data_IF_885411314525
#
_entry.id   IF_885411314525
#
_cell.length_a   1.000
_cell.length_b   1.000
_cell.length_c   1.000
_cell.angle_alpha   90.00
_cell.angle_beta   90.00
_cell.angle_gamma   90.00
#
_symmetry.space_group_name_H-M   'P 1'
#
loop_
_entity.id
_entity.type
_entity.pdbx_description
1 polymer ?
#
# COMPACT_ATOMS: atom_id res chain seq x y z
N UNK A 1 14.49 9.78 6.94
CA UNK A 1 15.12 9.33 5.08
C UNK A 1 13.83 8.96 4.52
N UNK A 2 13.01 9.36 3.53
CA UNK A 2 12.12 7.89 2.82
C UNK A 2 12.57 7.22 2.12
N UNK A 3 12.03 6.02 1.77
CA UNK A 3 12.07 4.69 0.89
C UNK A 3 12.55 4.97 -0.09
N UNK A 4 12.23 6.28 -0.92
CA UNK A 4 12.28 6.77 -2.42
C UNK A 4 13.85 7.37 -2.24
N UNK A 5 14.18 8.53 -1.25
CA UNK A 5 15.58 8.47 -1.13
C UNK A 5 16.49 7.42 -0.56
N UNK A 6 16.20 6.62 0.21
CA UNK A 6 17.08 4.97 0.48
C UNK A 6 17.31 4.69 -1.14
N UNK A 7 15.90 4.08 -1.99
CA UNK A 7 16.22 3.03 -2.91
C UNK A 7 16.85 4.16 -4.02
N UNK A 8 16.93 5.90 -4.12
CA UNK A 8 17.71 6.45 -4.90
C UNK A 8 19.76 5.88 -4.45
N UNK A 9 19.39 6.36 -3.43
CA UNK A 9 21.17 6.16 -2.55
C UNK A 9 21.43 4.67 -2.94
N UNK A 10 21.08 3.68 -2.62
CA UNK A 10 21.22 2.57 -2.82
C UNK A 10 21.23 2.16 -3.95
N UNK A 11 20.68 2.50 -5.03
CA UNK A 11 20.75 2.53 -6.29
C UNK A 11 22.43 3.23 -7.14
N UNK A 12 22.64 4.05 -6.54
CA UNK A 12 23.41 5.06 -6.64
C UNK A 12 24.96 4.27 -6.31
N UNK A 13 24.67 3.88 -5.08
CA UNK A 13 26.23 3.17 -4.76
C UNK A 13 26.28 1.96 -5.20
N UNK A 14 25.49 0.97 -5.14
CA UNK A 14 25.74 -0.14 -6.28
C UNK A 14 25.83 -0.11 -7.67
N UNK A 15 25.87 0.72 -8.51
CA UNK A 15 26.16 1.69 -9.87
C UNK A 15 27.77 1.76 -9.26
N UNK A 16 28.17 2.57 -8.13
CA UNK A 16 29.80 2.51 -8.21
C UNK A 16 30.02 1.55 -7.36
N UNK A 17 29.85 0.65 -6.83
CA UNK A 17 30.34 -0.37 -6.60
C UNK A 17 30.60 -1.66 -7.49
N UNK A 18 29.75 -1.62 -8.46
CA UNK A 18 29.82 -2.37 -9.56
C UNK A 18 30.85 -2.01 -10.54
N UNK A 19 31.29 -1.13 -10.79
CA UNK A 19 32.34 -0.37 -11.15
C UNK A 19 33.83 -1.17 -10.77
N UNK A 20 33.78 -0.85 -9.60
CA UNK A 20 34.99 -1.43 -9.08
C UNK A 20 34.66 -2.93 -8.96
N UNK A 21 33.59 -4.03 -8.27
CA UNK A 21 33.36 -5.22 -8.99
C UNK A 21 33.84 -5.64 -10.18
N UNK A 22 34.10 -4.70 -11.12
CA UNK A 22 33.80 -5.60 -12.46
C UNK A 22 35.40 -5.29 -13.19
N UNK A 23 35.96 -4.88 -11.87
CA UNK A 23 37.66 -5.15 -12.10
C UNK A 23 38.15 -6.55 -11.88
N UNK A 24 39.03 -7.03 -12.63
CA UNK A 24 39.78 -8.21 -11.72
C UNK A 24 40.70 -7.98 -10.50
N UNK A 25 40.52 -9.41 -9.75
CA UNK A 25 41.42 -8.91 -8.60
C UNK A 25 42.88 -8.53 -8.83
N UNK A 26 43.18 -9.30 -9.29
CA UNK A 26 44.52 -8.88 -9.95
C UNK A 26 45.41 -7.55 -10.44
N UNK A 27 44.13 -6.84 -10.83
CA UNK A 27 44.29 -5.41 -11.76
C UNK A 27 43.89 -4.49 -10.70
N UNK A 28 43.05 -4.98 -8.82
CA UNK A 28 42.61 -3.74 -8.17
C UNK A 28 43.91 -3.14 -7.69
N UNK A 29 43.42 -2.51 -7.40
CA UNK A 29 44.50 -1.36 -6.53
C UNK A 29 43.85 -1.76 -4.42
N UNK A 30 44.79 -1.27 -3.62
CA UNK A 30 44.59 -1.17 -2.31
C UNK A 30 43.28 -0.26 -2.40
N UNK A 31 43.38 0.75 -2.78
CA UNK A 31 42.19 2.17 -2.88
C UNK A 31 41.22 1.35 -3.60
N UNK A 32 40.98 0.90 -4.86
CA UNK A 32 39.49 -0.04 -5.44
C UNK A 32 38.73 -1.13 -4.47
N UNK A 33 40.10 -1.65 -3.73
CA UNK A 33 39.52 -3.00 -2.40
C UNK A 33 38.79 -2.42 -1.11
N UNK A 34 39.66 -1.11 -0.50
CA UNK A 34 39.18 -0.33 0.17
C UNK A 34 37.80 0.54 0.32
N UNK A 35 37.68 0.96 -1.07
CA UNK A 35 36.46 1.67 -1.58
C UNK A 35 35.39 0.65 -2.07
N UNK A 36 35.66 -0.37 -2.42
CA UNK A 36 34.69 -1.74 -2.42
C UNK A 36 34.29 -2.27 -0.86
N UNK A 37 34.65 -2.36 0.24
CA UNK A 37 34.67 -2.51 1.83
C UNK A 37 33.54 -1.34 2.20
N UNK A 38 34.07 -0.25 1.75
CA UNK A 38 33.27 1.31 2.49
C UNK A 38 31.92 1.51 1.90
N UNK A 39 31.90 1.20 0.46
CA UNK A 39 30.75 1.20 -0.56
C UNK A 39 29.86 0.14 0.30
N UNK A 40 30.01 -1.34 0.55
CA UNK A 40 29.31 -2.26 1.21
C UNK A 40 28.66 -1.75 2.46
N UNK A 41 29.64 -1.67 2.92
CA UNK A 41 29.38 -0.92 4.23
C UNK A 41 28.33 -0.14 4.36
N UNK A 42 28.19 1.32 3.44
CA UNK A 42 27.32 2.09 3.05
C UNK A 42 25.95 1.52 2.43
N UNK A 43 25.92 0.67 1.69
CA UNK A 43 24.99 0.03 1.32
C UNK A 43 24.17 -1.02 2.45
N UNK A 44 24.91 -1.70 3.08
CA UNK A 44 24.59 -2.32 4.51
C UNK A 44 23.63 -1.54 5.21
N UNK A 45 23.91 -0.12 5.47
CA UNK A 45 23.53 0.75 6.72
C UNK A 45 21.99 0.75 6.18
N UNK A 46 22.06 1.79 5.08
CA UNK A 46 21.13 1.86 3.74
C UNK A 46 20.10 0.89 3.65
N UNK A 47 20.42 -0.18 3.71
CA UNK A 47 19.58 -1.32 3.75
C UNK A 47 18.98 -1.83 4.98
N UNK A 48 19.19 -1.93 6.04
CA UNK A 48 19.02 -1.80 7.30
C UNK A 48 18.26 -0.39 8.15
N UNK A 49 18.39 0.53 7.70
CA UNK A 49 17.17 1.67 7.18
C UNK A 49 16.31 1.39 6.61
N UNK A 50 16.08 0.91 5.38
CA UNK A 50 14.85 1.04 4.84
C UNK A 50 14.10 -0.27 5.39
N UNK A 51 14.61 -1.39 6.08
CA UNK A 51 13.85 -2.36 6.85
C UNK A 51 13.45 -2.41 7.85
N UNK A 52 14.20 -1.69 8.57
CA UNK A 52 12.91 -0.84 9.70
C UNK A 52 11.70 -0.27 9.16
N UNK A 53 11.97 0.75 8.12
CA UNK A 53 10.66 1.39 7.56
C UNK A 53 9.50 0.35 7.35
N UNK A 54 10.12 -1.18 6.23
CA UNK A 54 9.43 -2.02 6.36
C UNK A 54 8.56 -2.06 7.67
N UNK A 55 9.52 -3.01 8.63
CA UNK A 55 8.71 -2.89 9.68
C UNK A 55 7.64 -2.27 10.59
N UNK A 56 8.45 -0.76 10.26
CA UNK A 56 6.99 -0.13 11.00
C UNK A 56 5.23 -0.31 9.99
N UNK A 57 5.80 0.21 8.98
CA UNK A 57 4.03 0.26 7.72
C UNK A 57 3.90 -1.58 8.25
N UNK A 58 4.76 -2.21 8.44
CA UNK A 58 3.72 -3.52 8.77
C UNK A 58 2.99 -3.75 10.41
N UNK A 59 3.70 -2.64 11.60
CA UNK A 59 3.00 -2.95 12.38
C UNK A 59 1.70 -2.20 12.35
N UNK A 60 2.08 -0.91 11.68
CA UNK A 60 0.52 0.13 10.98
C UNK A 60 -0.62 -0.93 11.22
N UNK A 61 -0.23 -1.81 9.57
CA UNK A 61 -1.11 -2.48 9.22
C UNK A 61 -1.65 -3.70 10.08
N UNK A 62 -1.06 -4.33 10.58
CA UNK A 62 -1.89 -5.17 11.77
C UNK A 62 -2.14 -4.72 13.34
N UNK A 63 -2.14 -3.21 12.89
CA UNK A 63 -2.38 -2.26 14.10
C UNK A 63 -4.43 -1.52 13.85
N UNK A 64 -4.18 -1.51 12.35
CA UNK A 64 -5.17 -1.10 11.50
C UNK A 64 -6.66 -2.39 11.73
N UNK A 65 -6.19 -3.71 10.87
CA UNK A 65 -6.65 -4.74 11.24
C UNK A 65 -7.09 -4.93 12.79
N UNK A 66 -6.45 -4.48 13.74
CA UNK A 66 -6.83 -5.05 15.08
C UNK A 66 -8.26 -4.33 15.36
N UNK A 67 -8.24 -2.86 14.99
CA UNK A 67 -8.87 -1.84 15.39
C UNK A 67 -10.43 -1.84 14.08
N UNK A 68 -10.02 -2.65 13.17
CA UNK A 68 -11.36 -2.61 12.38
C UNK A 68 -12.19 -4.05 12.77
N UNK A 69 -11.68 -4.77 13.27
CA UNK A 69 -11.90 -5.95 14.04
C UNK A 69 -12.54 -5.66 15.42
N UNK A 70 -12.03 -4.66 16.13
CA UNK A 70 -12.79 -4.21 17.36
C UNK A 70 -14.09 -3.65 16.76
N UNK A 71 -14.11 -2.49 15.76
CA UNK A 71 -15.06 -2.00 15.45
C UNK A 71 -16.12 -2.84 14.67
N UNK A 72 -15.80 -3.92 13.82
CA UNK A 72 -16.65 -4.55 13.25
C UNK A 72 -17.43 -5.56 14.54
N UNK A 73 -17.05 -5.88 15.38
CA UNK A 73 -17.41 -6.60 16.45
C UNK A 73 -18.44 -5.62 17.60
N UNK A 74 -18.13 -4.39 17.86
CA UNK A 74 -18.28 -3.58 18.61
C UNK A 74 -20.06 -3.38 16.99
N UNK A 75 -19.95 -2.91 16.65
CA UNK A 75 -21.22 -2.63 15.65
C UNK A 75 -21.92 -4.55 15.53
N UNK A 76 -21.56 -5.54 15.62
CA UNK A 76 -22.35 -6.36 15.35
C UNK A 76 -22.74 -6.80 17.18
N UNK A 77 -22.44 -6.40 18.06
CA UNK A 77 -23.13 -6.45 19.59
C UNK A 77 -24.28 -5.22 19.81
N UNK A 78 -23.96 -4.01 18.97
CA UNK A 78 -24.86 -3.05 18.95
C UNK A 78 -26.05 -3.77 17.79
N UNK A 79 -26.36 -3.71 17.08
CA UNK A 79 -27.58 -4.15 16.24
C UNK A 79 -27.19 -5.63 15.66
N UNK A 80 -27.51 -6.46 16.25
CA UNK A 80 -27.67 -7.62 15.99
C UNK A 80 -28.49 -8.14 15.19
N UNK A 81 -29.32 -7.75 14.32
CA UNK A 81 -30.31 -7.92 13.28
C UNK A 81 -30.49 -7.85 12.05
N UNK A 82 -29.52 -7.01 11.16
CA UNK A 82 -29.86 -6.83 9.71
C UNK A 82 -29.10 -7.49 8.95
N UNK A 83 -28.53 -8.20 9.17
CA UNK A 83 -27.43 -9.07 8.39
C UNK A 83 -28.56 -10.10 7.78
N UNK A 84 -29.56 -10.35 7.47
CA UNK A 84 -30.35 -11.09 6.26
C UNK A 84 -29.29 -10.93 5.27
N UNK A 85 -28.45 -12.31 4.65
CA UNK A 85 -28.15 -12.86 4.31
C UNK A 85 -29.00 -12.89 2.95
N UNK A 86 -29.54 -12.38 1.54
CA UNK A 86 -30.36 -13.09 0.59
C UNK A 86 -29.65 -14.00 -0.69
N UNK A 87 -29.51 -15.29 0.14
CA UNK A 87 -29.68 -16.51 -0.42
C UNK A 87 -31.30 -17.08 -1.03
N UNK A 88 -31.21 -16.19 -2.45
CA UNK A 88 -32.20 -17.19 -3.05
C UNK A 88 -31.79 -17.84 -4.28
N UNK A 89 -32.10 -18.21 -4.67
CA UNK A 89 -31.87 -19.26 -5.94
C UNK A 89 -32.68 -19.12 -6.94
N UNK A 90 -32.24 -18.98 -8.22
CA UNK A 90 -32.92 -19.17 -9.53
C UNK A 90 -32.06 -18.52 -11.10
N UNK A 91 -31.71 -19.22 -11.34
CA UNK A 91 -31.41 -19.20 -12.73
C UNK A 91 -32.74 -18.67 -13.96
N UNK A 92 -32.50 -17.54 -14.65
CA UNK A 92 -32.31 -17.32 -16.10
C UNK A 92 -32.18 -16.23 -16.80
N UNK A 93 -31.58 -16.49 -17.53
CA UNK A 93 -31.03 -15.09 -18.67
C UNK A 93 -32.86 -14.69 -19.54
N UNK A 94 -33.07 -13.42 -19.93
CA UNK A 94 -32.52 -13.56 -21.33
C UNK A 94 -32.36 -12.19 -21.31
N UNK A 95 -31.84 -12.01 -22.73
CA UNK A 95 -32.10 -11.16 -23.82
C UNK A 95 -32.23 -9.51 -23.40
N UNK A 96 -30.92 -8.66 -23.75
CA UNK A 96 -31.27 -7.12 -24.99
C UNK A 96 -33.04 -6.68 -24.84
N UNK A 97 -33.03 -5.60 -24.10
CA UNK A 97 -33.80 -4.42 -24.62
C UNK A 97 -33.53 -3.42 -24.42
N UNK A 98 -32.98 -1.92 -24.85
CA UNK A 98 -32.68 -0.98 -24.51
C UNK A 98 -33.93 -0.31 -24.62
N UNK A 99 -34.48 0.65 -23.77
CA UNK A 99 -34.96 2.35 -23.77
C UNK A 99 -35.33 2.50 -22.15
N UNK A 100 -34.96 3.80 -21.78
CA UNK A 100 -35.42 4.21 -20.93
C UNK A 100 -37.09 5.03 -20.88
N UNK A 101 -37.61 4.89 -19.96
CA UNK A 101 -38.56 6.58 -19.78
C UNK A 101 -38.89 6.37 -18.11
N UNK A 102 -38.16 7.48 -17.87
CA UNK A 102 -38.40 8.05 -16.24
C UNK A 102 -40.03 7.59 -15.39
N UNK A 103 -39.69 7.20 -14.20
CA UNK A 103 -40.60 7.43 -13.07
C UNK A 103 -39.93 7.59 -11.87
N UNK A 104 -40.70 8.44 -12.16
CA UNK A 104 -40.60 9.17 -10.58
C UNK A 104 -41.03 9.00 -8.53
N UNK A 105 -39.89 7.81 -8.62
CA UNK A 105 -39.57 7.38 -7.38
C UNK A 105 -38.34 7.30 -6.65
N UNK A 106 -37.81 7.76 -6.36
CA UNK A 106 -36.09 8.06 -5.95
C UNK A 106 -35.47 9.23 -5.26
N UNK A 107 -36.39 9.98 -4.39
CA UNK A 107 -36.06 11.51 -3.54
C UNK A 107 -36.33 11.84 -2.55
N UNK A 108 -36.24 10.48 -1.71
CA UNK A 108 -36.67 10.59 -0.04
C UNK A 108 -35.39 9.89 0.82
N UNK A 109 -34.25 9.53 0.21
CA UNK A 109 -33.20 8.47 1.34
C UNK A 109 -32.25 8.65 1.00
N UNK A 110 -31.55 10.27 0.16
CA UNK A 110 -30.49 10.27 -0.48
C UNK A 110 -30.52 12.08 0.56
N UNK A 111 -30.79 12.38 1.31
CA UNK A 111 -31.08 13.55 1.91
C UNK A 111 -30.63 13.92 3.00
N UNK A 112 -29.49 13.04 3.16
CA UNK A 112 -28.71 13.65 4.67
C UNK A 112 -26.98 13.08 4.95
N UNK A 113 -26.45 12.88 3.45
CA UNK A 113 -25.14 12.68 3.20
C UNK A 113 -24.54 14.03 2.53
N UNK A 114 -24.37 15.15 2.75
CA UNK A 114 -23.92 16.36 1.81
C UNK A 114 -23.61 17.21 3.33
N UNK A 115 -22.99 16.92 3.96
CA UNK A 115 -22.16 18.07 5.33
C UNK A 115 -20.93 18.40 4.92
N UNK A 116 -19.93 17.75 3.63
CA UNK A 116 -18.72 18.19 3.51
C UNK A 116 -18.83 19.61 2.35
N UNK A 117 -18.62 20.71 2.27
CA UNK A 117 -18.35 21.67 1.59
C UNK A 117 -16.54 21.60 1.82
N UNK A 118 -16.36 20.85 0.54
CA UNK A 118 -15.53 20.87 0.30
C UNK A 118 -15.26 22.24 -0.86
N UNK A 119 -14.74 23.12 -0.86
CA UNK A 119 -14.37 24.14 -1.62
C UNK A 119 -12.80 24.41 -1.50
N UNK A 120 -12.03 23.97 -2.69
CA UNK A 120 -10.68 24.73 -3.14
C UNK A 120 -10.95 25.83 -3.67
N UNK A 121 -10.51 27.08 -2.88
CA UNK A 121 -10.01 27.82 -3.67
C UNK A 121 -9.20 28.75 -2.63
#
# INVERSE_FOLDING_TARGET
>A
MDDIQLCKEITRLKKELHKLVSIPDNDKSNEDRQREDELLQQIHKLVETRDFLVDDVEFERLREKEEDKEMADFLKSKFPGNMKKTAGPSRRTPTRAQQNPYTKTGLTLLKECCGFTCSIM
#
